data_IF_182726066686
#
_entry.id   IF_182726066686
#
_cell.length_a   1.000
_cell.length_b   1.000
_cell.length_c   1.000
_cell.angle_alpha   90.00
_cell.angle_beta   90.00
_cell.angle_gamma   90.00
#
_symmetry.space_group_name_H-M   'P 1'
#
loop_
_entity.id
_entity.type
_entity.pdbx_description
1 polymer ?
#
# COMPACT_ATOMS: atom_id res chain seq x y z
N UNK A 1 28.33 -47.73 -1.61
CA UNK A 1 27.30 -46.71 -0.81
C UNK A 1 26.00 -46.36 -1.19
N UNK A 2 25.53 -46.16 -0.02
CA UNK A 2 24.06 -46.73 -0.30
C UNK A 2 23.48 -44.98 -1.15
N UNK A 3 22.41 -44.87 -1.96
CA UNK A 3 21.79 -44.48 -2.36
C UNK A 3 21.49 -42.86 -1.87
N UNK A 4 20.99 -43.32 -0.93
CA UNK A 4 20.94 -42.29 0.89
C UNK A 4 21.93 -41.23 0.50
N UNK A 5 23.00 -41.98 0.75
CA UNK A 5 24.68 -41.20 1.26
C UNK A 5 24.53 -40.32 0.17
N UNK A 6 24.67 -40.84 -1.19
CA UNK A 6 24.66 -39.84 -2.45
C UNK A 6 23.96 -38.88 -2.49
N UNK A 7 22.56 -39.04 -1.93
CA UNK A 7 21.92 -37.72 -2.05
C UNK A 7 22.28 -36.67 -0.84
N UNK A 8 22.89 -37.33 0.44
CA UNK A 8 23.43 -36.04 1.04
C UNK A 8 24.43 -34.95 1.10
N UNK A 9 25.17 -35.57 -0.30
CA UNK A 9 26.59 -35.32 -0.39
C UNK A 9 26.20 -34.36 -2.01
N UNK A 10 24.82 -34.74 -2.41
CA UNK A 10 24.63 -33.81 -3.74
C UNK A 10 24.81 -32.46 -3.82
N UNK A 11 25.29 -31.53 -4.44
CA UNK A 11 25.26 -30.23 -4.36
C UNK A 11 23.34 -29.45 -4.73
N UNK A 12 23.27 -28.56 -4.12
CA UNK A 12 21.73 -28.05 -5.05
C UNK A 12 21.90 -27.93 -6.30
N UNK A 13 22.99 -27.61 -6.98
CA UNK A 13 23.45 -27.82 -8.68
C UNK A 13 22.83 -28.59 -9.19
N UNK A 14 23.15 -30.11 -8.59
CA UNK A 14 23.18 -31.31 -9.04
C UNK A 14 21.12 -31.62 -8.69
N UNK A 15 20.68 -31.35 -7.76
CA UNK A 15 19.53 -31.59 -7.71
C UNK A 15 18.70 -30.79 -8.53
N UNK A 16 18.92 -29.41 -9.19
CA UNK A 16 18.63 -28.93 -10.47
C UNK A 16 18.51 -29.62 -11.56
N UNK A 17 19.73 -30.05 -11.93
CA UNK A 17 19.66 -30.50 -13.03
C UNK A 17 18.86 -32.21 -13.08
N UNK A 18 18.30 -32.97 -11.97
CA UNK A 18 17.53 -34.01 -12.28
C UNK A 18 16.12 -33.67 -12.23
N UNK A 19 15.81 -31.74 -12.39
CA UNK A 19 14.57 -31.55 -12.29
C UNK A 19 14.85 -30.98 -13.91
N UNK A 20 15.39 -31.34 -15.01
CA UNK A 20 16.06 -30.74 -16.06
C UNK A 20 16.94 -29.28 -16.20
N UNK A 21 16.61 -29.02 -15.36
CA UNK A 21 17.66 -27.76 -15.28
C UNK A 21 19.34 -27.69 -15.58
N UNK A 22 19.67 -27.01 -16.56
CA UNK A 22 21.10 -27.24 -17.42
C UNK A 22 22.33 -26.74 -16.64
N UNK A 23 23.55 -27.07 -16.26
CA UNK A 23 24.76 -26.39 -15.56
C UNK A 23 24.47 -25.05 -16.32
N UNK A 24 24.60 -25.01 -17.15
CA UNK A 24 24.75 -23.40 -18.27
C UNK A 24 23.60 -22.08 -17.46
N UNK A 25 22.07 -22.77 -17.44
CA UNK A 25 21.23 -22.16 -16.27
C UNK A 25 21.43 -21.87 -14.96
N UNK A 26 21.64 -22.66 -14.24
CA UNK A 26 22.46 -22.61 -13.04
C UNK A 26 23.38 -21.71 -12.69
N UNK A 27 24.74 -21.47 -13.83
CA UNK A 27 25.28 -20.49 -13.86
C UNK A 27 25.16 -19.12 -13.97
N UNK A 28 24.29 -19.35 -15.56
CA UNK A 28 23.68 -18.06 -15.55
C UNK A 28 23.03 -17.57 -14.04
N UNK A 29 21.88 -18.05 -13.80
CA UNK A 29 21.32 -17.74 -12.53
C UNK A 29 22.42 -17.49 -11.17
N UNK A 30 23.30 -17.89 -10.85
CA UNK A 30 24.16 -17.77 -9.92
C UNK A 30 24.95 -15.96 -10.21
N UNK A 31 25.38 -16.30 -11.61
CA UNK A 31 25.78 -14.70 -12.15
C UNK A 31 25.13 -13.50 -11.84
N UNK A 32 23.97 -13.71 -12.00
CA UNK A 32 22.82 -12.91 -12.09
C UNK A 32 22.57 -12.60 -10.44
N UNK A 33 22.52 -13.29 -9.67
CA UNK A 33 21.96 -13.31 -8.37
C UNK A 33 23.59 -12.21 -7.52
N UNK A 34 24.55 -12.97 -8.06
CA UNK A 34 25.93 -11.84 -7.13
C UNK A 34 25.91 -10.59 -7.36
N UNK A 35 24.99 -10.34 -8.81
CA UNK A 35 25.23 -8.85 -9.46
C UNK A 35 24.24 -8.17 -8.70
N UNK A 36 23.12 -8.62 -7.74
CA UNK A 36 22.36 -8.55 -7.22
C UNK A 36 22.47 -8.30 -5.77
N UNK A 37 23.62 -8.72 -5.17
CA UNK A 37 23.75 -9.15 -3.57
C UNK A 37 23.39 -7.99 -2.44
N UNK A 38 24.01 -6.35 -3.22
CA UNK A 38 24.21 -4.99 -3.02
C UNK A 38 22.80 -4.85 -2.95
N UNK A 39 22.22 -4.87 -3.46
CA UNK A 39 20.99 -4.50 -3.89
C UNK A 39 19.54 -5.55 -2.97
N UNK A 40 19.61 -6.76 -2.39
CA UNK A 40 19.19 -7.62 -1.41
C UNK A 40 19.58 -7.23 -0.68
N UNK A 41 20.75 -6.54 -0.05
CA UNK A 41 21.14 -6.49 1.48
C UNK A 41 20.82 -4.81 1.97
N UNK A 42 20.38 -3.94 0.42
CA UNK A 42 19.45 -2.98 1.48
C UNK A 42 18.15 -3.35 1.68
N UNK A 43 17.53 -4.26 0.64
CA UNK A 43 15.98 -4.65 0.93
C UNK A 43 16.01 -5.78 2.56
N UNK A 44 17.09 -6.44 2.35
CA UNK A 44 17.06 -6.88 4.34
C UNK A 44 16.86 -6.17 4.90
N UNK A 45 18.28 -5.17 5.10
CA UNK A 45 18.32 -3.82 6.25
C UNK A 45 16.93 -3.30 6.32
N UNK A 46 16.12 -3.04 5.10
CA UNK A 46 15.07 -2.40 5.08
C UNK A 46 13.44 -3.14 5.80
N UNK A 47 13.81 -4.75 5.51
CA UNK A 47 12.76 -5.22 6.24
C UNK A 47 13.12 -5.92 7.63
N UNK A 48 14.60 -5.57 7.84
CA UNK A 48 14.84 -5.75 9.11
C UNK A 48 14.63 -4.68 9.95
N UNK A 49 14.71 -3.63 9.75
CA UNK A 49 14.02 -2.27 9.96
C UNK A 49 12.32 -1.76 10.76
N UNK A 50 11.63 -2.64 9.71
CA UNK A 50 9.84 -2.75 9.59
C UNK A 50 9.78 -3.81 11.05
N UNK A 51 10.34 -4.73 10.30
CA UNK A 51 10.48 -5.85 11.39
C UNK A 51 10.19 -5.15 12.64
N UNK A 52 11.17 -5.06 13.11
CA UNK A 52 11.91 -4.34 14.41
C UNK A 52 10.37 -3.42 14.84
N UNK A 53 9.92 -2.78 14.15
CA UNK A 53 9.15 -1.50 14.44
C UNK A 53 8.00 -2.57 14.50
N UNK A 54 7.57 -3.33 13.92
CA UNK A 54 6.34 -3.77 14.17
C UNK A 54 6.68 -4.44 15.70
N UNK A 55 7.56 -5.26 15.70
CA UNK A 55 7.49 -5.94 17.04
C UNK A 55 7.29 -5.58 18.21
N UNK A 56 8.36 -3.90 18.47
CA UNK A 56 8.45 -2.69 19.31
C UNK A 56 6.70 -2.77 19.35
N UNK A 57 6.15 -2.18 18.14
CA UNK A 57 5.13 -1.98 18.28
C UNK A 57 3.71 -2.55 18.91
N UNK A 58 4.03 -4.13 18.89
CA UNK A 58 3.47 -5.10 19.70
C UNK A 58 3.67 -4.96 20.60
N UNK A 59 5.30 -5.14 21.35
CA UNK A 59 5.67 -5.25 22.73
C UNK A 59 5.00 -3.77 23.66
N UNK A 60 5.01 -2.77 23.09
CA UNK A 60 4.49 -1.51 23.38
C UNK A 60 2.98 -1.57 23.86
N UNK A 61 1.99 -2.24 22.60
CA UNK A 61 0.90 -2.39 23.08
C UNK A 61 -0.07 -3.62 23.88
N UNK A 62 1.47 -4.27 23.85
CA UNK A 62 1.36 -5.84 25.23
C UNK A 62 0.56 -6.81 24.96
N UNK A 63 0.90 -7.18 23.31
CA UNK A 63 0.08 -8.19 22.47
C UNK A 63 0.67 -9.28 23.28
N UNK A 64 -0.55 -10.16 23.82
CA UNK A 64 -0.49 -11.56 24.35
C UNK A 64 -1.20 -12.38 24.19
N UNK A 65 -1.18 -13.91 24.22
CA UNK A 65 -2.11 -15.09 23.89
C UNK A 65 -3.60 -14.36 24.26
N UNK A 66 -3.78 -13.49 25.54
CA UNK A 66 -5.60 -13.11 25.49
C UNK A 66 -5.90 -12.03 24.55
N UNK A 67 -4.87 -11.55 23.58
CA UNK A 67 -5.22 -11.05 22.59
C UNK A 67 -5.85 -11.69 21.06
N UNK A 68 -5.58 -13.11 21.64
CA UNK A 68 -6.19 -13.83 20.45
C UNK A 68 -7.03 -15.14 20.87
N UNK A 69 -7.81 -14.84 21.72
CA UNK A 69 -8.57 -15.37 23.01
C UNK A 69 -9.80 -14.66 22.15
N UNK A 70 -11.17 -15.28 21.37
CA UNK A 70 -12.45 -15.02 21.22
C UNK A 70 -13.23 -14.31 21.91
N UNK A 71 -14.12 -13.29 21.50
CA UNK A 71 -14.90 -12.46 22.41
C UNK A 71 -16.40 -12.82 22.34
N UNK A 72 -17.24 -12.62 23.09
CA UNK A 72 -18.79 -12.20 22.96
C UNK A 72 -19.77 -12.49 21.52
N UNK A 73 -18.67 -11.36 20.53
CA UNK A 73 -19.04 -10.93 19.83
C UNK A 73 -19.76 -9.93 19.16
N UNK A 74 -20.35 -8.85 20.20
CA UNK A 74 -21.25 -7.72 20.15
C UNK A 74 -19.93 -6.83 19.60
N UNK A 75 -18.67 -7.08 19.82
CA UNK A 75 -17.74 -5.98 19.32
C UNK A 75 -17.91 -5.03 20.57
N UNK A 76 -18.00 -5.22 21.94
CA UNK A 76 -17.75 -3.80 22.55
C UNK A 76 -16.75 -4.15 23.68
N UNK A 77 -15.89 -3.31 23.87
CA UNK A 77 -14.15 -3.70 24.56
C UNK A 77 -13.78 -5.60 24.13
N UNK A 78 -13.42 -5.37 22.58
CA UNK A 78 -13.10 -6.76 22.48
C UNK A 78 -11.19 -6.17 22.37
N UNK A 79 -10.41 -7.23 23.39
CA UNK A 79 -9.21 -7.02 23.49
C UNK A 79 -8.29 -6.94 22.66
N UNK A 80 -8.74 -8.16 21.92
CA UNK A 80 -7.98 -8.38 20.31
C UNK A 80 -7.99 -7.26 19.77
N UNK A 81 -9.06 -7.14 18.91
CA UNK A 81 -8.93 -6.10 17.83
C UNK A 81 -8.56 -4.87 18.62
N UNK A 82 -9.32 -4.53 19.69
CA UNK A 82 -8.23 -2.94 20.09
C UNK A 82 -7.10 -2.59 19.72
N UNK A 83 -6.51 -3.81 20.67
CA UNK A 83 -5.19 -4.05 20.70
C UNK A 83 -4.59 -4.16 19.31
N UNK A 84 -5.06 -4.93 18.61
CA UNK A 84 -4.36 -4.96 16.43
C UNK A 84 -4.59 -3.46 15.92
N UNK A 85 -5.87 -2.54 16.39
CA UNK A 85 -5.61 -1.31 15.90
C UNK A 85 -4.79 -0.19 16.46
N UNK A 86 -4.80 -0.68 17.75
CA UNK A 86 -3.72 0.14 18.49
C UNK A 86 -1.94 -0.16 18.03
N UNK A 87 -1.79 -1.36 17.79
CA UNK A 87 -0.83 -1.74 17.19
C UNK A 87 -0.27 -1.48 15.70
N UNK A 88 -1.46 -1.34 14.74
CA UNK A 88 -1.36 -0.42 13.18
C UNK A 88 -1.16 1.00 13.55
N UNK A 89 -1.97 1.70 14.74
CA UNK A 89 -1.61 3.02 14.40
C UNK A 89 0.05 3.39 15.03
N UNK A 90 0.29 2.80 16.25
CA UNK A 90 1.51 2.72 16.69
C UNK A 90 2.76 2.18 15.43
N UNK A 91 2.61 1.23 14.50
CA UNK A 91 3.13 1.16 13.51
C UNK A 91 3.37 1.93 12.38
N UNK A 92 2.45 2.83 12.01
CA UNK A 92 1.96 3.59 11.01
C UNK A 92 2.08 5.25 11.75
N UNK A 93 2.61 5.37 12.65
CA UNK A 93 2.50 6.64 13.74
C UNK A 93 1.19 7.59 13.09
N UNK A 94 -0.15 7.07 13.36
CA UNK A 94 -1.68 7.29 13.34
C UNK A 94 -2.27 7.73 14.51
N UNK A 95 -3.41 8.43 14.37
CA UNK A 95 -3.93 8.77 15.64
C UNK A 95 -5.10 7.72 16.06
N UNK A 96 -5.21 6.93 15.11
CA UNK A 96 -6.11 5.72 15.26
C UNK A 96 -5.66 4.91 14.19
N UNK A 97 -6.43 3.72 13.82
CA UNK A 97 -6.67 2.47 13.05
C UNK A 97 -7.44 1.94 13.03
N UNK A 98 -8.30 1.62 11.95
CA UNK A 98 -9.60 0.65 11.63
C UNK A 98 -8.98 -0.47 10.90
N UNK A 99 -9.18 -1.70 12.18
CA UNK A 99 -8.91 -3.33 11.28
C UNK A 99 -9.96 -4.09 11.39
N UNK A 100 -10.51 -4.80 10.69
CA UNK A 100 -11.68 -4.82 10.44
C UNK A 100 -11.95 -6.21 10.14
N UNK A 101 -12.17 -7.66 10.12
CA UNK A 101 -12.72 -8.53 9.37
C UNK A 101 -13.78 -7.71 8.01
N UNK A 102 -14.75 -7.31 8.45
CA UNK A 102 -16.16 -6.90 7.85
C UNK A 102 -15.51 -5.76 6.41
N UNK A 103 -14.55 -5.22 7.15
CA UNK A 103 -13.84 -4.76 5.66
C UNK A 103 -12.70 -5.87 4.86
N UNK A 104 -13.92 -6.34 3.95
CA UNK A 104 -13.45 -7.65 3.07
C UNK A 104 -12.17 -7.92 2.21
N UNK A 105 -11.95 -6.88 1.61
CA UNK A 105 -10.93 -6.88 0.37
C UNK A 105 -10.46 -4.78 0.54
N UNK A 106 -9.09 -4.97 -0.38
CA UNK A 106 -8.76 -3.20 -0.16
C UNK A 106 -9.63 -2.45 -1.37
N UNK A 107 -10.49 -2.76 -2.17
CA UNK A 107 -11.54 -2.24 -2.90
C UNK A 107 -12.36 -1.59 -2.20
N UNK A 108 -13.11 -2.70 -0.67
CA UNK A 108 -14.05 -2.10 0.24
C UNK A 108 -13.64 -1.17 1.57
N UNK A 109 -11.88 -1.50 1.92
CA UNK A 109 -11.62 -0.78 2.28
C UNK A 109 -11.65 1.22 1.99
N UNK A 110 -11.12 1.13 0.67
CA UNK A 110 -10.78 2.23 -0.22
C UNK A 110 -12.34 2.95 -0.41
N UNK A 111 -13.03 2.21 -0.73
CA UNK A 111 -14.80 2.74 -1.31
C UNK A 111 -15.38 3.14 0.41
N UNK A 112 -15.29 2.40 1.95
CA UNK A 112 -15.57 2.98 3.11
C UNK A 112 -14.35 4.55 3.16
N UNK A 113 -12.92 4.24 3.09
CA UNK A 113 -12.72 5.75 2.89
C UNK A 113 -13.71 6.82 2.02
N UNK A 114 -13.62 6.48 0.80
CA UNK A 114 -14.06 7.45 0.20
C UNK A 114 -15.73 8.25 0.83
N UNK A 115 -16.33 6.97 0.80
CA UNK A 115 -18.09 7.41 1.22
C UNK A 115 -18.38 8.23 2.74
N UNK A 116 -17.09 7.93 3.38
CA UNK A 116 -16.93 8.33 4.99
C UNK A 116 -16.96 9.89 4.48
N UNK A 117 -16.23 10.38 3.69
CA UNK A 117 -15.39 11.56 3.35
C UNK A 117 -16.05 12.60 2.53
N UNK A 118 -17.22 11.95 1.40
CA UNK A 118 -17.43 12.83 0.64
C UNK A 118 -18.91 12.48 0.58
N UNK A 119 -19.56 14.11 0.24
CA UNK A 119 -20.83 14.11 0.57
C UNK A 119 -21.69 14.48 -1.41
N UNK A 120 -22.84 14.49 -1.14
CA UNK A 120 -23.27 15.62 -2.84
C UNK A 120 -22.91 16.21 -3.10
N UNK A 121 -22.41 16.58 -4.31
CA UNK A 121 -21.91 18.15 -4.28
C UNK A 121 -20.52 17.84 -4.38
N UNK A 122 -19.91 17.30 -3.77
CA UNK A 122 -18.27 17.08 -3.38
C UNK A 122 -17.51 16.74 -4.54
N UNK A 123 -16.44 17.23 -5.20
CA UNK A 123 -15.11 16.28 -5.48
C UNK A 123 -14.20 15.48 -5.67
N UNK A 124 -14.48 14.59 -6.02
CA UNK A 124 -12.86 13.31 -5.88
C UNK A 124 -11.84 13.97 -6.69
N UNK A 125 -10.49 14.38 -6.57
CA UNK A 125 -9.47 14.88 -7.47
C UNK A 125 -8.57 13.14 -7.58
N UNK A 126 -8.02 13.23 -8.24
CA UNK A 126 -6.84 11.89 -8.29
C UNK A 126 -5.88 12.94 -9.35
N UNK A 127 -4.75 13.08 -8.45
CA UNK A 127 -3.49 13.78 -9.25
C UNK A 127 -2.86 13.36 -9.38
N UNK A 128 -2.66 11.73 -9.81
CA UNK A 128 -1.63 10.70 -10.02
C UNK A 128 -1.89 9.87 -11.25
N UNK A 129 -3.02 10.62 -12.05
CA UNK A 129 -3.90 9.40 -13.38
C UNK A 129 -5.27 8.91 -12.55
N UNK A 130 -5.19 7.95 -13.74
CA UNK A 130 -6.68 6.82 -13.57
C UNK A 130 -6.17 6.13 -12.28
N UNK A 131 -7.09 5.73 -11.64
CA UNK A 131 -7.09 5.35 -10.18
C UNK A 131 -7.02 3.54 -10.25
N UNK A 132 -6.76 3.02 -9.61
CA UNK A 132 -7.00 1.31 -10.00
C UNK A 132 -8.23 0.96 -10.41
N UNK A 133 -8.14 -0.40 -10.99
CA UNK A 133 -9.52 -0.24 -12.48
C UNK A 133 -10.66 -0.80 -11.08
N UNK A 134 -10.59 -1.33 -9.85
CA UNK A 134 -11.62 -2.09 -9.09
C UNK A 134 -12.48 -0.43 -8.78
N UNK A 135 -11.81 0.00 -8.07
CA UNK A 135 -12.35 1.88 -8.06
C UNK A 135 -12.62 2.41 -9.06
N UNK A 136 -12.77 2.07 -10.73
CA UNK A 136 -13.26 2.54 -11.55
C UNK A 136 -15.05 2.88 -11.51
N UNK A 137 -15.18 1.92 -10.84
CA UNK A 137 -17.04 1.19 -10.55
C UNK A 137 -17.16 1.81 -9.05
N UNK A 138 -16.46 1.77 -8.33
CA UNK A 138 -17.07 2.62 -6.80
C UNK A 138 -16.73 3.78 -7.31
N UNK A 139 -16.07 4.98 -7.93
CA UNK A 139 -16.27 5.86 -8.32
C UNK A 139 -16.96 6.43 -9.45
N UNK A 140 -17.35 5.46 -10.10
CA UNK A 140 -18.44 5.51 -11.49
C UNK A 140 -17.62 6.51 -12.63
N UNK A 141 -16.43 6.00 -12.78
CA UNK A 141 -15.48 6.35 -14.19
C UNK A 141 -16.18 5.44 -15.12
N UNK A 142 -16.34 4.18 -14.51
CA UNK A 142 -17.14 2.80 -15.43
C UNK A 142 -18.28 3.06 -15.18
N UNK A 143 -19.47 2.68 -15.59
CA UNK A 143 -21.13 2.74 -15.20
C UNK A 143 -21.24 2.00 -14.50
N UNK A 144 -21.64 1.87 -12.93
CA UNK A 144 -22.05 1.38 -11.93
C UNK A 144 -22.60 1.65 -10.78
N UNK A 145 -23.59 0.69 -10.94
CA UNK A 145 -24.73 1.24 -9.70
C UNK A 145 -24.15 1.49 -8.22
N UNK A 146 -24.94 2.20 -7.62
CA UNK A 146 -24.19 2.82 -6.34
C UNK A 146 -22.88 3.32 -6.52
N UNK A 147 -22.47 3.96 -7.54
CA UNK A 147 -21.28 4.48 -7.41
C UNK A 147 -21.18 6.30 -6.95
N UNK A 148 -20.44 6.64 -6.50
CA UNK A 148 -20.03 8.25 -6.24
C UNK A 148 -20.45 8.82 -6.91
N UNK A 149 -20.52 8.78 -8.47
CA UNK A 149 -21.18 9.92 -9.42
C UNK A 149 -22.50 9.40 -9.16
N UNK A 150 -23.43 8.29 -8.63
CA UNK A 150 -24.77 8.41 -8.78
C UNK A 150 -25.36 9.18 -7.49
N UNK A 151 -24.65 9.04 -6.37
CA UNK A 151 -24.67 9.91 -4.91
C UNK A 151 -24.45 11.41 -5.29
N UNK A 152 -24.06 11.71 -6.46
CA UNK A 152 -24.10 13.05 -6.74
C UNK A 152 -22.76 13.87 -6.46
N UNK A 153 -21.68 12.95 -6.64
CA UNK A 153 -19.81 13.17 -6.13
C UNK A 153 -19.39 13.55 -7.30
N UNK A 154 -18.51 14.33 -8.30
CA UNK A 154 -17.95 14.44 -8.92
C UNK A 154 -16.78 13.84 -8.89
N UNK A 155 -15.89 13.42 -10.20
CA UNK A 155 -14.28 12.95 -10.27
C UNK A 155 -13.98 14.32 -11.15
N UNK A 156 -12.33 13.91 -11.11
CA UNK A 156 -11.69 14.78 -11.92
C UNK A 156 -10.01 13.75 -11.63
N UNK A 157 -9.80 13.82 -13.00
CA UNK A 157 -7.66 13.50 -12.65
C UNK A 157 -6.70 14.35 -13.58
N UNK A 158 -5.92 14.43 -13.15
CA UNK A 158 -4.97 14.88 -13.18
C UNK A 158 -3.49 14.03 -13.84
N UNK A 159 -3.08 13.48 -15.33
CA UNK A 159 -2.37 12.67 -15.24
C UNK A 159 -0.56 12.83 -15.08
N UNK A 160 -0.11 12.27 -14.78
CA UNK A 160 1.11 12.64 -14.98
C UNK A 160 1.99 12.91 -16.20
N UNK A 161 3.18 13.85 -15.61
CA UNK A 161 3.42 14.33 -17.33
C UNK A 161 4.53 13.32 -18.13
N UNK A 162 4.96 13.19 -19.02
CA UNK A 162 5.47 12.40 -20.19
C UNK A 162 6.73 11.41 -19.56
N UNK A 163 7.58 12.36 -18.43
CA UNK A 163 8.88 11.67 -17.93
C UNK A 163 8.24 11.24 -16.65
N UNK A 164 7.25 10.87 -15.75
CA UNK A 164 6.29 10.79 -15.18
C UNK A 164 6.36 11.45 -13.66
N UNK A 165 6.61 12.71 -14.06
CA UNK A 165 6.75 13.79 -12.88
C UNK A 165 5.46 14.36 -12.89
N UNK A 166 4.84 14.99 -11.50
CA UNK A 166 3.70 15.68 -11.04
C UNK A 166 3.10 16.57 -12.07
N UNK A 167 2.17 16.91 -12.29
CA UNK A 167 1.61 18.10 -13.00
C UNK A 167 1.23 19.17 -11.97
N UNK A 168 1.99 19.41 -11.31
CA UNK A 168 1.97 20.53 -10.57
C UNK A 168 0.98 21.90 -11.48
N UNK A 169 1.34 22.61 -12.37
CA UNK A 169 -0.07 23.46 -12.66
C UNK A 169 -1.47 23.06 -13.41
N UNK A 170 -1.23 21.78 -13.54
CA UNK A 170 -2.90 21.26 -14.20
C UNK A 170 -3.37 20.96 -12.16
N UNK A 171 -2.21 20.49 -11.67
CA UNK A 171 -2.66 20.26 -9.99
C UNK A 171 -3.59 21.17 -9.62
N UNK A 172 -3.00 22.79 -9.55
CA UNK A 172 -3.48 23.73 -9.31
C UNK A 172 -5.14 24.27 -9.54
N UNK A 173 -4.86 23.97 -11.06
CA UNK A 173 -5.74 24.51 -11.87
C UNK A 173 -7.43 23.07 -11.60
N UNK A 174 -6.56 22.22 -11.54
CA UNK A 174 -7.85 21.37 -11.36
C UNK A 174 -8.81 21.49 -9.95
N UNK A 175 -7.83 22.01 -8.67
CA UNK A 175 -8.19 22.15 -7.21
C UNK A 175 -9.32 23.09 -6.85
N UNK A 176 -10.14 23.24 -6.72
CA UNK A 176 -11.45 24.38 -6.61
C UNK A 176 -12.13 24.13 -5.31
N UNK A 177 -13.15 24.73 -5.01
CA UNK A 177 -14.19 24.60 -3.72
C UNK A 177 -15.11 23.49 -3.77
N UNK A 178 -15.14 22.70 -4.59
CA UNK A 178 -15.63 21.45 -4.34
C UNK A 178 -14.76 20.77 -4.11
N UNK A 179 -13.38 20.25 -4.27
CA UNK A 179 -12.49 19.25 -4.00
C UNK A 179 -12.24 19.24 -2.50
N UNK A 180 -12.64 17.86 -2.57
CA UNK A 180 -12.76 17.75 -0.60
C UNK A 180 -12.32 16.76 -0.70
N UNK A 181 -11.74 15.95 -1.39
CA UNK A 181 -11.03 14.55 -1.07
C UNK A 181 -9.68 14.77 -2.33
N UNK A 182 -8.73 14.29 -1.97
CA UNK A 182 -7.69 14.04 -3.12
C UNK A 182 -7.23 12.41 -2.92
N UNK A 183 -7.23 11.47 -4.01
CA UNK A 183 -7.01 10.39 -3.92
C UNK A 183 -5.60 9.79 -4.33
N UNK A 184 -4.60 9.72 -3.79
CA UNK A 184 -3.27 9.30 -4.08
C UNK A 184 -3.01 7.55 -4.34
N UNK A 185 -3.32 7.37 -5.36
CA UNK A 185 -2.32 5.70 -5.52
C UNK A 185 -0.82 5.66 -5.63
N UNK A 186 -0.29 5.10 -4.61
CA UNK A 186 0.89 4.95 -4.81
C UNK A 186 1.69 3.99 -5.38
N UNK A 187 1.44 2.88 -5.83
CA UNK A 187 1.44 1.49 -6.18
C UNK A 187 0.96 2.11 -8.07
N UNK A 188 1.91 1.88 -8.98
CA UNK A 188 1.61 1.61 -10.55
C UNK A 188 1.07 0.99 -11.18
N UNK A 189 0.12 0.07 -10.32
CA UNK A 189 -0.54 -1.04 -10.71
C UNK A 189 -0.14 -2.22 -12.07
N UNK A 190 -1.23 -1.89 -12.57
CA UNK A 190 -0.43 -2.27 -14.48
C UNK A 190 -0.07 -1.20 -15.38
N UNK A 191 -0.59 0.34 -14.76
CA UNK A 191 0.75 0.74 -15.57
C UNK A 191 2.09 1.12 -15.98
N UNK A 192 2.99 1.84 -16.63
CA UNK A 192 4.16 1.81 -17.05
C UNK A 192 4.44 3.20 -16.33
N UNK A 193 4.08 3.91 -15.70
CA UNK A 193 4.49 4.96 -14.67
C UNK A 193 5.61 4.23 -13.38
N UNK A 194 6.27 5.15 -12.80
CA UNK A 194 6.64 4.74 -11.63
C UNK A 194 5.78 4.62 -10.33
N UNK A 195 6.67 3.83 -9.79
CA UNK A 195 5.68 4.03 -8.10
C UNK A 195 6.16 5.11 -7.40
N UNK A 196 5.63 5.70 -7.08
CA UNK A 196 5.72 6.83 -6.30
C UNK A 196 6.84 6.33 -4.51
N UNK A 197 7.73 7.31 -4.14
CA UNK A 197 8.09 7.38 -3.05
C UNK A 197 7.47 8.41 -1.70
N UNK A 198 7.46 7.72 -0.85
CA UNK A 198 6.92 8.16 0.44
C UNK A 198 7.37 9.83 0.50
N UNK A 199 8.58 10.33 0.09
CA UNK A 199 9.22 11.82 -0.34
C UNK A 199 8.55 12.47 -1.32
N UNK A 200 8.07 11.96 -2.47
CA UNK A 200 7.43 12.32 -3.54
C UNK A 200 6.10 12.98 -3.21
N UNK A 201 5.26 11.86 -2.11
CA UNK A 201 4.21 11.28 -1.82
C UNK A 201 4.17 13.24 -0.88
N UNK A 202 4.98 13.25 0.06
CA UNK A 202 4.87 14.03 1.03
C UNK A 202 5.16 15.69 0.17
N UNK A 203 6.05 15.56 -0.63
CA UNK A 203 6.29 17.10 -1.66
C UNK A 203 4.58 17.24 -2.07
N UNK A 204 4.16 16.49 -2.94
CA UNK A 204 2.84 16.67 -3.38
C UNK A 204 1.89 16.73 -2.35
N UNK A 205 1.21 16.30 -1.30
CA UNK A 205 0.66 16.53 -0.40
C UNK A 205 0.77 18.10 0.46
N UNK A 206 2.10 18.06 0.51
CA UNK A 206 2.52 19.64 1.03
C UNK A 206 1.90 20.74 -0.23
N UNK A 207 2.30 20.90 -1.68
CA UNK A 207 1.87 21.17 -2.35
C UNK A 207 0.40 21.42 -2.63
N UNK A 208 -0.48 20.62 -2.30
CA UNK A 208 -1.89 20.15 -2.00
C UNK A 208 -2.46 21.28 -1.01
N UNK A 209 -1.91 21.00 -0.10
CA UNK A 209 -2.36 21.80 1.29
C UNK A 209 -1.95 22.86 1.20
N UNK A 210 -0.94 23.57 0.76
CA UNK A 210 -0.30 24.76 0.35
C UNK A 210 -1.52 25.97 -0.83
N UNK A 211 -2.33 24.92 -1.10
CA UNK A 211 -3.12 25.90 -1.86
C UNK A 211 -4.91 25.66 -1.39
N UNK A 212 -4.91 24.60 -0.72
CA UNK A 212 -6.14 23.83 -0.09
C UNK A 212 -6.06 23.57 1.21
N UNK A 213 -5.79 23.87 2.81
CA UNK A 213 -5.64 22.92 3.76
C UNK A 213 -6.59 22.51 4.10
N UNK A 214 -7.52 22.74 3.46
CA UNK A 214 -9.15 21.84 4.27
C UNK A 214 -9.08 20.50 3.59
N UNK A 215 -8.59 20.16 2.27
CA UNK A 215 -8.47 18.99 1.35
C UNK A 215 -8.20 17.95 2.12
N UNK A 216 -8.68 16.92 1.64
CA UNK A 216 -8.40 15.53 2.80
C UNK A 216 -7.52 15.05 1.76
N UNK A 217 -6.17 14.11 2.22
CA UNK A 217 -5.01 13.45 0.90
C UNK A 217 -5.34 12.35 1.47
N UNK A 218 -6.09 11.21 0.76
CA UNK A 218 -6.45 9.73 1.45
C UNK A 218 -5.14 9.24 0.04
N UNK A 219 -4.15 7.79 0.46
CA UNK A 219 -3.20 7.77 -0.06
C UNK A 219 -4.12 5.97 0.21
N UNK A 220 -3.57 5.26 -1.03
CA UNK A 220 -3.29 4.18 -1.59
C UNK A 220 -2.43 3.56 -1.62
N UNK A 221 -1.86 2.64 -0.07
CA UNK A 221 -0.31 2.70 -0.14
C UNK A 221 -0.49 1.06 -0.14
N UNK A 222 -1.74 0.56 -0.94
CA UNK A 222 -1.19 -0.91 -1.30
C UNK A 222 -0.34 -1.48 -2.30
N UNK A 223 1.01 -2.46 -1.66
CA UNK A 223 1.65 -3.18 -2.14
C UNK A 223 3.33 -1.82 -1.73
N UNK A 224 3.01 -0.95 -1.04
CA UNK A 224 4.26 -0.17 -0.40
C UNK A 224 4.09 -0.46 1.13
N UNK A 225 3.54 -0.78 1.59
CA UNK A 225 3.90 -0.79 3.38
C UNK A 225 5.29 -1.79 3.49
N UNK A 226 5.84 -1.02 4.22
CA UNK A 226 6.83 -1.64 4.70
C UNK A 226 8.25 -1.28 3.13
N UNK A 227 7.99 -1.31 2.03
CA UNK A 227 9.02 -0.92 1.01
C UNK A 227 9.94 0.18 1.74
N UNK A 228 9.59 1.19 2.21
CA UNK A 228 10.69 2.17 2.64
C UNK A 228 10.47 2.26 4.30
N UNK A 229 11.08 2.75 5.25
CA UNK A 229 11.30 2.88 6.55
C UNK A 229 10.35 3.81 6.81
N UNK A 230 9.99 4.73 6.21
CA UNK A 230 9.00 5.63 6.16
C UNK A 230 7.85 5.69 5.63
N UNK A 231 6.40 5.70 6.33
CA UNK A 231 5.29 5.38 5.60
C UNK A 231 4.23 6.87 4.98
N UNK A 232 3.38 7.00 4.05
CA UNK A 232 2.72 8.05 3.76
C UNK A 232 2.13 9.11 5.04
N UNK A 233 2.08 8.13 6.02
CA UNK A 233 1.44 9.31 6.94
C UNK A 233 2.35 9.29 7.76
N UNK A 234 3.67 9.56 7.54
CA UNK A 234 4.63 10.22 8.46
C UNK A 234 5.24 11.72 7.66
N UNK A 235 4.39 11.92 6.46
CA UNK A 235 5.06 13.17 5.65
C UNK A 235 3.80 13.92 5.28
#
# INVERSE_FOLDING_TARGET
>A
MTTEKRMAEASITDFYQTMGISKEVCAFGEKVLSSLEERFKKIDETAEYNQMKVLKAMQDNRVSEACLLGTTGYGYNDLGRDTLEAVYASVFHTEDALVRPQITCGTHALALALLSNLRPGDELLSPVGKPYDTLEEVIGIRESAGSLKEYGISYRQVDLLADGSFDYEGIRSALNEKTKLVTIQRSKGYQTRPTLSVSAIGELISFIKGIRPDVICMVDNCYGEFVERIEPTDV
#
